data_IF_217331391843
#
_entry.id   IF_217331391843
#
_cell.length_a   1.000
_cell.length_b   1.000
_cell.length_c   1.000
_cell.angle_alpha   90.00
_cell.angle_beta   90.00
_cell.angle_gamma   90.00
#
_symmetry.space_group_name_H-M   'P 1'
#
loop_
_entity.id
_entity.type
_entity.pdbx_description
1 polymer ?
#
# COMPACT_ATOMS: atom_id res chain seq x y z
N UNK A 1 19.79 34.21 -7.37
CA UNK A 1 19.84 33.00 -8.61
C UNK A 1 18.00 32.70 -8.78
N UNK A 2 17.89 32.47 -10.18
CA UNK A 2 17.06 31.53 -10.34
C UNK A 2 17.16 30.12 -9.80
N UNK A 3 16.37 29.28 -8.92
CA UNK A 3 16.81 28.45 -8.46
C UNK A 3 16.51 27.08 -9.72
N UNK A 4 17.36 26.22 -9.80
CA UNK A 4 17.26 24.90 -10.61
C UNK A 4 15.78 24.43 -10.67
N UNK A 5 15.15 24.11 -9.96
CA UNK A 5 13.40 23.83 -9.30
C UNK A 5 12.72 25.23 -9.67
N UNK A 6 11.24 25.02 -10.00
CA UNK A 6 10.14 25.86 -9.91
C UNK A 6 9.26 25.54 -8.78
N UNK A 7 9.59 24.53 -7.75
CA UNK A 7 8.51 24.68 -6.93
C UNK A 7 9.44 24.40 -5.46
N UNK A 8 8.89 24.27 -4.40
CA UNK A 8 9.59 23.93 -3.26
C UNK A 8 9.32 22.40 -2.89
N UNK A 9 10.48 21.40 -2.59
CA UNK A 9 10.66 20.30 -2.85
C UNK A 9 9.51 19.46 -1.99
N UNK A 10 8.81 20.34 -1.12
CA UNK A 10 7.81 19.47 -0.27
C UNK A 10 6.99 19.55 -1.48
N UNK A 11 6.41 20.41 -2.63
CA UNK A 11 5.79 20.64 -3.65
C UNK A 11 5.31 19.38 -4.13
N UNK A 12 6.33 18.44 -4.54
CA UNK A 12 6.74 17.33 -5.08
C UNK A 12 5.98 16.11 -5.29
N UNK A 13 5.70 15.95 -3.41
CA UNK A 13 5.45 15.16 -2.74
C UNK A 13 3.91 15.15 -3.05
N UNK A 14 3.43 13.91 -3.76
CA UNK A 14 1.72 13.17 -4.33
C UNK A 14 1.71 13.89 -5.90
N UNK A 15 2.59 14.87 -6.68
CA UNK A 15 2.64 14.90 -7.62
C UNK A 15 3.54 13.55 -8.32
N UNK A 16 5.07 13.66 -7.60
CA UNK A 16 6.25 13.01 -8.31
C UNK A 16 6.89 12.04 -7.40
N UNK A 17 6.39 12.45 -6.39
CA UNK A 17 7.29 11.57 -5.04
C UNK A 17 6.05 10.57 -4.04
N UNK A 18 5.81 9.91 -4.47
CA UNK A 18 4.99 9.04 -3.18
C UNK A 18 5.99 7.47 -2.51
N UNK A 19 5.32 7.72 -1.13
CA UNK A 19 5.95 7.01 -0.30
C UNK A 19 5.12 5.64 -0.09
N UNK A 20 6.25 4.37 0.18
CA UNK A 20 5.79 3.26 0.15
C UNK A 20 5.89 2.91 1.56
N UNK A 21 5.24 3.54 2.80
CA UNK A 21 5.10 3.12 4.43
C UNK A 21 4.90 1.63 4.69
N UNK A 22 6.22 1.03 4.59
CA UNK A 22 6.29 -0.60 4.89
C UNK A 22 5.68 -0.71 6.28
N UNK A 23 4.66 -1.49 6.90
CA UNK A 23 3.89 -1.57 8.07
C UNK A 23 3.91 -0.48 8.98
N UNK A 24 3.27 0.54 7.79
CA UNK A 24 3.13 1.89 8.99
C UNK A 24 2.30 1.18 10.19
N UNK A 25 3.50 2.29 11.08
CA UNK A 25 3.23 2.32 12.41
C UNK A 25 2.03 3.31 13.48
N UNK A 26 1.48 3.08 14.35
CA UNK A 26 0.17 3.79 14.81
C UNK A 26 1.12 5.68 14.75
N UNK A 27 2.02 5.83 15.21
CA UNK A 27 2.37 7.31 15.05
C UNK A 27 2.48 7.74 13.63
N UNK A 28 3.03 7.08 12.62
CA UNK A 28 3.32 7.34 11.26
C UNK A 28 1.32 7.62 10.51
N UNK A 29 0.88 7.05 11.06
CA UNK A 29 -1.02 7.04 11.11
C UNK A 29 -0.97 8.50 11.51
N UNK A 30 -0.63 9.09 12.64
CA UNK A 30 -1.28 9.97 13.67
C UNK A 30 -0.39 11.14 13.20
N UNK A 31 0.62 10.90 12.31
CA UNK A 31 1.40 12.26 11.44
C UNK A 31 1.03 12.50 9.91
N UNK A 32 0.26 11.24 8.98
CA UNK A 32 -0.22 11.14 8.01
C UNK A 32 -0.47 12.48 7.11
N UNK A 33 -0.82 13.74 8.08
CA UNK A 33 -1.42 14.83 7.61
C UNK A 33 0.10 16.23 7.38
N UNK A 34 0.76 15.79 8.29
CA UNK A 34 2.38 16.54 8.78
C UNK A 34 2.77 16.22 7.54
N UNK A 35 2.93 14.31 7.54
CA UNK A 35 3.60 13.90 6.17
C UNK A 35 3.50 13.83 4.89
N UNK A 36 2.24 14.59 4.13
CA UNK A 36 1.84 14.61 3.15
C UNK A 36 0.54 13.33 3.03
N UNK A 37 -0.27 13.32 3.56
CA UNK A 37 -1.75 12.20 3.03
C UNK A 37 -1.03 11.39 2.18
N UNK A 38 -1.92 12.22 1.02
CA UNK A 38 -1.64 12.34 -0.47
C UNK A 38 -0.25 11.74 -1.14
N UNK A 39 0.56 11.79 -0.53
CA UNK A 39 1.91 11.15 -1.04
C UNK A 39 1.86 9.03 -0.37
N UNK A 40 1.33 9.20 0.79
CA UNK A 40 1.47 7.93 1.93
C UNK A 40 1.22 7.02 0.86
N UNK A 41 1.46 5.61 1.27
CA UNK A 41 0.71 4.28 0.78
C UNK A 41 1.03 3.61 1.71
N UNK A 42 0.48 2.97 2.27
CA UNK A 42 1.00 1.94 3.12
C UNK A 42 0.96 0.47 2.88
N UNK A 43 2.07 -0.76 2.66
CA UNK A 43 2.22 -1.62 2.36
C UNK A 43 2.46 -2.90 3.30
N UNK A 44 2.28 -4.18 3.25
CA UNK A 44 2.27 -5.01 4.20
C UNK A 44 4.02 -5.34 4.00
N UNK A 45 4.64 -5.61 3.47
CA UNK A 45 6.13 -5.86 3.71
C UNK A 45 6.00 -7.10 3.22
N UNK A 46 5.13 -7.79 2.84
CA UNK A 46 5.42 -8.91 2.84
C UNK A 46 6.53 -10.04 1.84
N UNK A 47 6.92 -10.75 1.77
CA UNK A 47 7.14 -11.78 3.24
C UNK A 47 8.16 -11.50 4.19
N UNK A 48 8.95 -10.04 4.34
CA UNK A 48 9.91 -9.59 5.01
C UNK A 48 9.40 -10.06 6.11
N UNK A 49 10.37 -10.46 7.35
CA UNK A 49 9.71 -10.88 9.01
C UNK A 49 9.34 -9.54 9.68
N UNK A 50 9.81 -8.42 8.93
CA UNK A 50 9.57 -6.79 9.69
C UNK A 50 8.19 -6.88 9.51
N UNK A 51 7.71 -7.48 8.37
CA UNK A 51 6.15 -7.83 7.97
C UNK A 51 5.00 -7.91 8.58
N UNK A 52 4.10 -7.73 8.03
CA UNK A 52 2.99 -7.35 8.99
C UNK A 52 2.06 -9.07 9.08
N UNK A 53 2.35 -9.82 7.72
CA UNK A 53 1.77 -10.97 7.83
C UNK A 53 2.39 -12.50 9.07
N UNK A 54 1.83 -12.56 9.44
CA UNK A 54 -0.06 -13.40 8.81
C UNK A 54 -0.64 -12.42 9.57
N UNK A 55 -0.48 -11.55 10.59
CA UNK A 55 -0.99 -10.29 11.66
C UNK A 55 -1.83 -9.46 11.19
N UNK A 56 -1.22 -8.76 9.87
CA UNK A 56 -1.97 -7.74 9.02
C UNK A 56 -3.09 -7.46 9.50
N UNK A 57 -4.47 -8.37 9.68
CA UNK A 57 -5.67 -7.46 10.06
C UNK A 57 -5.68 -7.02 11.32
N UNK A 58 -5.07 -7.63 12.70
CA UNK A 58 -4.89 -7.04 13.78
C UNK A 58 -3.97 -5.62 13.84
N UNK A 59 -3.10 -5.70 13.16
CA UNK A 59 -2.19 -4.69 13.17
C UNK A 59 -2.77 -3.46 12.37
N UNK A 60 -3.16 -3.31 11.48
CA UNK A 60 -4.41 -2.33 10.94
C UNK A 60 -5.47 -1.86 12.06
N UNK A 61 -5.87 -2.90 13.01
CA UNK A 61 -7.24 -2.12 13.85
C UNK A 61 -6.19 -1.75 14.49
N UNK A 62 -5.44 -2.25 15.07
CA UNK A 62 -4.82 -1.41 16.20
C UNK A 62 -4.02 0.28 15.78
N UNK A 63 -3.23 -0.04 14.55
CA UNK A 63 -2.57 1.11 13.87
C UNK A 63 -3.44 2.41 13.30
N UNK A 64 -4.39 2.05 13.05
CA UNK A 64 -5.54 2.85 12.50
C UNK A 64 -6.74 2.98 13.34
N UNK A 65 -6.85 2.71 14.39
CA UNK A 65 -8.34 2.86 15.22
C UNK A 65 -8.41 4.36 15.39
N UNK A 66 -7.16 5.28 15.29
CA UNK A 66 -7.98 6.77 15.23
C UNK A 66 -7.49 7.31 14.00
N UNK A 67 -7.96 6.75 13.32
CA UNK A 67 -7.80 7.38 11.78
C UNK A 67 -9.46 7.53 11.16
N UNK A 68 -9.60 8.80 10.38
CA UNK A 68 -10.95 8.57 10.00
C UNK A 68 -11.10 7.58 8.75
N UNK A 69 -12.36 6.94 8.40
CA UNK A 69 -12.14 5.99 7.16
C UNK A 69 -11.79 6.43 6.20
N UNK A 70 -11.96 7.82 5.49
CA UNK A 70 -11.41 9.03 4.67
C UNK A 70 -10.36 8.53 4.62
N UNK A 71 -9.54 8.34 5.48
CA UNK A 71 -7.76 8.97 6.18
C UNK A 71 -7.33 7.32 5.30
N UNK A 72 -8.15 6.78 5.72
CA UNK A 72 -7.47 5.14 5.92
C UNK A 72 -7.84 4.73 4.59
N UNK A 73 -8.96 5.08 3.59
CA UNK A 73 -8.94 4.75 2.16
C UNK A 73 -7.92 5.59 1.84
N UNK A 74 -7.58 6.40 1.66
CA UNK A 74 -6.25 6.90 1.16
C UNK A 74 -5.08 6.72 1.48
N UNK A 75 -4.70 5.94 2.23
CA UNK A 75 -3.89 5.50 3.29
C UNK A 75 -3.27 4.07 2.35
N UNK A 76 -5.03 3.02 2.43
CA UNK A 76 -4.44 1.55 2.21
C UNK A 76 -4.99 1.41 0.41
N UNK A 77 -5.31 2.27 -0.07
CA UNK A 77 -5.65 1.98 -1.65
C UNK A 77 -5.29 3.32 -2.45
N UNK A 78 -6.44 4.83 -1.66
CA UNK A 78 -6.53 5.29 -3.23
C UNK A 78 -5.27 5.85 -3.56
N UNK A 79 -4.23 6.46 -2.92
CA UNK A 79 -2.68 6.81 -2.94
C UNK A 79 -2.20 6.18 -4.20
N UNK A 80 -2.44 4.84 -3.82
CA UNK A 80 -1.68 3.78 -5.09
C UNK A 80 -3.03 3.74 -6.16
N UNK A 81 -3.44 4.23 -6.40
CA UNK A 81 -4.58 3.92 -7.60
C UNK A 81 -3.98 5.71 -7.99
N UNK A 82 -3.67 6.40 -7.67
CA UNK A 82 -3.24 7.91 -8.38
C UNK A 82 -1.76 7.76 -8.74
N UNK A 83 -1.26 7.15 -7.49
CA UNK A 83 0.53 6.90 -8.40
C UNK A 83 0.85 5.73 -9.17
N UNK A 84 -0.65 4.45 -9.43
CA UNK A 84 -0.02 3.59 -10.47
C UNK A 84 -0.84 4.24 -11.92
N UNK A 85 -1.68 5.55 -11.65
CA UNK A 85 -2.62 5.26 -12.80
C UNK A 85 -3.58 4.82 -12.66
N UNK A 86 -4.00 3.70 -12.19
CA UNK A 86 -5.13 2.61 -11.82
C UNK A 86 -6.24 3.49 -12.03
N UNK A 87 -7.67 3.15 -13.04
CA UNK A 87 -8.94 3.87 -12.55
C UNK A 87 -9.43 3.30 -11.77
N UNK A 88 -10.36 4.35 -10.69
CA UNK A 88 -11.15 3.73 -9.55
C UNK A 88 -12.30 2.03 -9.60
N UNK A 89 -12.39 2.17 -11.16
CA UNK A 89 -13.33 0.90 -11.52
C UNK A 89 -12.89 -0.30 -11.82
N UNK A 90 -11.37 0.08 -12.18
CA UNK A 90 -10.18 -1.03 -12.06
C UNK A 90 -10.17 -1.74 -10.30
N UNK A 91 -10.10 -1.44 -9.43
CA UNK A 91 -10.09 -1.15 -8.23
C UNK A 91 -11.71 -1.51 -7.63
N UNK A 92 -11.99 -3.19 -7.91
CA UNK A 92 -13.20 -3.08 -7.57
C UNK A 92 -12.87 -4.27 -6.54
N UNK A 93 -13.56 -4.45 -5.66
CA UNK A 93 -13.20 -5.43 -4.28
C UNK A 93 -13.96 -6.62 -5.43
N UNK A 94 -12.32 -7.33 -6.20
CA UNK A 94 -12.93 -8.86 -6.69
C UNK A 94 -13.96 -9.48 -5.76
N UNK A 95 -15.27 -10.08 -5.88
CA UNK A 95 -15.86 -10.85 -5.68
C UNK A 95 -15.24 -12.08 -4.29
N UNK A 96 -15.47 -12.66 -3.50
CA UNK A 96 -15.22 -13.01 -2.29
C UNK A 96 -15.12 -14.28 -3.17
N UNK A 97 -13.65 -15.29 -3.50
CA UNK A 97 -13.68 -16.48 -3.80
C UNK A 97 -13.62 -16.96 -5.27
N UNK A 98 -13.45 -15.99 -6.08
CA UNK A 98 -13.20 -15.81 -7.40
C UNK A 98 -11.68 -16.05 -8.02
N UNK A 99 -10.83 -16.17 -6.70
CA UNK A 99 -9.42 -15.68 -7.25
C UNK A 99 -8.99 -16.70 -7.96
N UNK A 100 -9.20 -16.79 -9.58
CA UNK A 100 -8.45 -17.84 -10.54
C UNK A 100 -7.20 -18.05 -10.12
N UNK A 101 -6.55 -19.23 -10.53
CA UNK A 101 -5.21 -19.82 -9.49
C UNK A 101 -4.33 -18.60 -10.46
N UNK A 102 -4.27 -18.27 -11.51
CA UNK A 102 -3.56 -18.26 -12.61
C UNK A 102 -3.31 -16.66 -12.95
N UNK A 103 -3.39 -15.11 -12.46
CA UNK A 103 -3.48 -14.17 -12.53
C UNK A 103 -1.66 -13.73 -12.11
N UNK A 104 -0.93 -14.99 -12.87
CA UNK A 104 0.65 -14.70 -12.70
C UNK A 104 0.82 -12.80 -12.12
N UNK A 105 1.09 -12.75 -11.43
CA UNK A 105 1.71 -11.19 -11.77
C UNK A 105 3.25 -11.84 -12.96
N UNK A 106 2.43 -10.80 -13.70
CA UNK A 106 3.85 -10.70 -15.17
C UNK A 106 5.24 -9.63 -14.45
N UNK A 107 5.82 -10.13 -13.47
CA UNK A 107 6.70 -9.35 -12.70
C UNK A 107 8.75 -9.28 -13.77
N UNK A 108 8.10 -9.59 -15.15
CA UNK A 108 9.18 -9.25 -16.14
C UNK A 108 9.64 -7.82 -15.81
N UNK A 109 8.84 -6.87 -15.43
CA UNK A 109 9.28 -5.70 -15.26
C UNK A 109 9.72 -4.64 -14.41
N UNK A 110 9.90 -5.60 -13.29
CA UNK A 110 9.97 -4.18 -11.68
C UNK A 110 11.22 -5.80 -10.87
N UNK A 111 11.46 -6.62 -11.43
CA UNK A 111 12.60 -7.19 -10.39
C UNK A 111 13.35 -8.79 -11.49
N UNK A 112 14.50 -8.37 -11.79
CA UNK A 112 15.36 -9.60 -11.98
C UNK A 112 16.10 -10.13 -11.22
N UNK A 113 15.38 -10.99 -10.34
CA UNK A 113 15.85 -11.53 -9.11
C UNK A 113 15.92 -13.36 -9.29
N UNK A 114 14.70 -13.46 -9.66
CA UNK A 114 14.40 -14.85 -10.14
C UNK A 114 15.79 -15.70 -11.36
N UNK A 115 16.09 -15.21 -11.90
CA UNK A 115 17.12 -15.57 -12.71
C UNK A 115 18.38 -15.99 -12.29
N UNK A 116 18.94 -15.54 -10.74
CA UNK A 116 19.96 -15.30 -10.24
C UNK A 116 20.15 -16.43 -9.06
N UNK A 117 18.94 -16.72 -8.61
CA UNK A 117 18.69 -17.93 -7.16
C UNK A 117 17.28 -18.79 -6.79
N UNK A 118 17.75 -19.81 -7.65
CA UNK A 118 17.36 -20.70 -7.50
C UNK A 118 16.06 -21.24 -6.22
N UNK A 119 16.71 -20.58 -5.10
CA UNK A 119 16.13 -21.04 -3.78
C UNK A 119 15.35 -20.24 -2.78
N UNK A 120 14.90 -19.09 -3.65
CA UNK A 120 14.07 -18.48 -2.87
C UNK A 120 12.93 -19.05 -2.40
N UNK A 121 12.69 -18.43 -1.36
CA UNK A 121 11.34 -18.61 -0.72
C UNK A 121 10.14 -18.29 -0.48
N UNK A 122 10.14 -16.80 -1.91
CA UNK A 122 9.04 -16.21 -1.78
C UNK A 122 7.62 -16.46 -2.14
N UNK A 123 7.61 -17.97 -2.93
CA UNK A 123 5.93 -18.35 -3.23
C UNK A 123 4.83 -18.68 -2.35
N UNK A 124 5.40 -18.42 -0.99
CA UNK A 124 4.02 -18.85 -0.47
C UNK A 124 3.39 -17.88 1.16
N UNK A 125 2.40 -17.02 0.01
CA UNK A 125 1.85 -16.05 1.05
C UNK A 125 0.75 -15.52 0.39
N UNK A 126 -0.49 -15.14 0.41
CA UNK A 126 -1.32 -14.37 -0.04
C UNK A 126 -2.15 -13.78 1.49
N UNK A 127 -2.02 -12.43 1.40
CA UNK A 127 -3.07 -11.76 1.97
C UNK A 127 -3.77 -11.04 1.07
N UNK A 128 -5.17 -10.91 1.69
CA UNK A 128 -6.17 -10.53 0.68
C UNK A 128 -6.94 -8.54 1.04
N UNK A 129 -7.23 -8.71 0.44
CA UNK A 129 -7.71 -6.83 0.40
C UNK A 129 -9.08 -6.45 0.97
N UNK A 130 -9.47 -8.02 1.20
CA UNK A 130 -11.00 -7.07 2.03
C UNK A 130 -11.10 -7.43 3.95
N UNK A 131 -9.51 -7.54 4.15
CA UNK A 131 -9.56 -7.55 5.68
C UNK A 131 -9.78 -6.14 6.21
N UNK A 132 -9.17 -5.52 5.17
CA UNK A 132 -9.03 -4.15 5.29
C UNK A 132 -10.04 -2.95 5.44
N UNK A 133 -10.81 -3.55 4.09
CA UNK A 133 -12.19 -2.61 4.16
C UNK A 133 -13.65 -3.21 4.43
N UNK A 134 -13.94 -4.44 5.67
CA UNK A 134 -14.47 -4.89 6.40
C UNK A 134 -14.69 -4.11 7.74
N UNK A 135 -13.85 -3.20 8.28
CA UNK A 135 -13.82 -2.69 9.31
C UNK A 135 -14.62 -1.59 10.13
N UNK A 136 -16.08 -1.66 8.95
CA UNK A 136 -16.90 -0.05 8.85
C UNK A 136 -18.00 -0.54 8.36
N UNK A 137 -18.54 -1.61 7.71
CA UNK A 137 -19.77 -1.73 8.10
C UNK A 137 -21.22 -2.44 8.95
N UNK A 138 -20.39 -2.09 10.07
CA UNK A 138 -20.94 -2.65 11.35
C UNK A 138 -21.11 -1.12 12.07
N UNK A 139 -20.58 -0.01 11.38
CA UNK A 139 -21.00 1.54 12.18
C UNK A 139 -21.47 2.25 11.05
#
# INVERSE_FOLDING_TARGET
MKGLISRLPSEYFGDNVFIGASTMSREEVRRRHVNGIDALMWGTDYPHPEGSWPNTRARLKNDFQDATIEDTRRLLGLNAVDCYGWTRSACRPSPIGSAQPQQTWDNRRICDCSRRHPHCPLVAGRVRLRDAVRLRREF
#
